data_IF_491250355148
#
_entry.id   IF_491250355148
#
_cell.length_a   1.000
_cell.length_b   1.000
_cell.length_c   1.000
_cell.angle_alpha   90.00
_cell.angle_beta   90.00
_cell.angle_gamma   90.00
#
_symmetry.space_group_name_H-M   'P 1'
#
loop_
_entity.id
_entity.type
_entity.pdbx_description
1 polymer ?
#
# COMPACT_ATOMS: atom_id res chain seq x y z
N UNK A 1 3.83 8.43 13.88
CA UNK A 1 4.32 7.47 15.31
C UNK A 1 4.20 5.70 14.60
N UNK A 2 5.35 5.31 14.62
CA UNK A 2 6.09 3.46 14.19
C UNK A 2 4.88 3.05 14.82
N UNK A 3 4.71 1.97 13.76
CA UNK A 3 3.83 0.50 14.85
C UNK A 3 4.88 -0.53 14.34
N UNK A 4 4.95 -0.92 15.53
CA UNK A 4 5.19 -2.54 15.76
C UNK A 4 4.22 -3.31 15.40
N UNK A 5 4.38 -4.51 14.22
CA UNK A 5 3.55 -5.58 14.77
C UNK A 5 4.05 -6.90 15.01
N UNK A 6 3.84 -7.53 15.42
CA UNK A 6 4.09 -8.82 15.74
C UNK A 6 3.85 -10.03 14.60
N UNK A 7 4.99 -9.60 13.82
CA UNK A 7 4.97 -10.54 12.48
C UNK A 7 4.61 -11.55 12.64
N UNK A 8 4.83 -13.17 13.36
CA UNK A 8 4.59 -13.84 14.01
C UNK A 8 3.29 -14.73 14.33
N UNK A 9 2.75 -14.02 15.23
CA UNK A 9 1.09 -14.17 15.32
C UNK A 9 0.26 -13.62 14.64
N UNK A 10 1.01 -12.13 13.77
CA UNK A 10 -0.14 -11.70 12.60
C UNK A 10 -0.07 -12.99 11.42
N UNK A 11 0.75 -13.48 11.08
CA UNK A 11 0.94 -14.52 10.68
C UNK A 11 -0.19 -16.01 10.49
N UNK A 12 -0.30 -16.16 11.60
CA UNK A 12 -1.33 -17.25 12.06
C UNK A 12 -2.54 -16.64 11.97
N UNK A 13 -2.85 -15.46 12.18
CA UNK A 13 -4.12 -15.19 12.05
C UNK A 13 -4.39 -15.55 10.27
N UNK A 14 -3.43 -14.29 9.73
CA UNK A 14 -4.05 -14.70 8.51
C UNK A 14 -3.84 -15.52 7.50
N UNK A 15 -3.05 -16.85 8.24
CA UNK A 15 -3.21 -17.96 7.93
C UNK A 15 -5.08 -18.70 8.34
N UNK A 16 -5.37 -18.23 9.33
CA UNK A 16 -6.84 -19.13 10.44
C UNK A 16 -7.85 -18.14 9.51
N UNK A 17 -7.69 -17.07 9.25
CA UNK A 17 -8.55 -16.29 8.52
C UNK A 17 -8.60 -16.96 6.91
N UNK A 18 -7.63 -17.04 6.63
CA UNK A 18 -7.81 -17.52 4.80
C UNK A 18 -7.62 -18.99 5.17
N UNK A 19 -7.68 -20.12 6.15
CA UNK A 19 -8.70 -21.18 5.93
C UNK A 19 -9.79 -20.99 6.13
N UNK A 20 -10.21 -20.54 6.67
CA UNK A 20 -12.05 -20.00 7.08
C UNK A 20 -12.28 -19.64 5.87
N UNK A 21 -11.63 -18.39 4.76
CA UNK A 21 -12.40 -17.96 3.75
C UNK A 21 -11.58 -18.02 2.66
N UNK A 22 -10.60 -19.05 2.31
CA UNK A 22 -10.14 -18.66 1.09
C UNK A 22 -9.58 -17.07 0.77
N UNK A 23 -9.52 -15.86 1.50
CA UNK A 23 -9.25 -14.96 0.67
C UNK A 23 -7.80 -14.48 1.11
N UNK A 24 -7.11 -14.00 0.17
CA UNK A 24 -5.76 -13.35 0.47
C UNK A 24 -6.04 -12.01 1.01
N UNK A 25 -4.98 -11.88 2.39
CA UNK A 25 -5.29 -11.13 3.47
C UNK A 25 -3.81 -10.60 3.09
N UNK A 26 -3.85 -8.87 3.11
CA UNK A 26 -2.48 -8.12 3.33
C UNK A 26 -2.55 -7.21 4.48
N UNK A 27 -1.67 -7.41 5.16
CA UNK A 27 -1.19 -6.06 5.78
C UNK A 27 -0.30 -5.08 5.57
N UNK A 28 -0.79 -3.89 5.84
CA UNK A 28 0.29 -2.48 5.15
C UNK A 28 0.44 -1.72 6.61
N UNK A 29 1.53 -1.05 6.42
CA UNK A 29 1.90 0.18 7.25
C UNK A 29 1.03 1.34 7.04
N UNK A 30 1.24 2.30 7.62
CA UNK A 30 0.69 3.54 7.70
C UNK A 30 0.83 4.18 6.20
N UNK A 31 1.68 3.93 5.29
CA UNK A 31 2.09 4.17 3.59
C UNK A 31 1.57 3.43 2.88
N UNK A 32 0.80 2.04 3.12
CA UNK A 32 0.46 1.45 2.35
C UNK A 32 1.70 0.70 1.71
N UNK A 33 2.75 0.15 2.44
CA UNK A 33 3.36 -0.66 2.22
C UNK A 33 3.43 -1.85 2.97
N UNK A 34 3.12 -3.02 2.09
CA UNK A 34 3.32 -4.61 2.07
C UNK A 34 4.20 -4.77 3.67
N UNK A 35 3.69 -4.94 4.61
CA UNK A 35 4.64 -5.81 5.80
C UNK A 35 4.31 -7.27 5.85
N UNK A 36 3.07 -7.75 5.68
CA UNK A 36 3.12 -9.29 5.91
C UNK A 36 1.83 -9.82 4.84
N UNK A 37 1.72 -10.81 3.97
CA UNK A 37 0.51 -11.55 3.48
C UNK A 37 0.21 -12.94 3.56
N UNK A 38 -1.08 -13.05 3.60
CA UNK A 38 -0.97 -14.80 3.06
C UNK A 38 -2.09 -15.02 2.44
N UNK A 39 -2.18 -16.17 1.59
CA UNK A 39 -1.44 -16.40 0.90
C UNK A 39 0.15 -15.83 0.23
N UNK A 40 1.81 -15.84 0.45
CA UNK A 40 2.58 -14.65 -0.34
C UNK A 40 2.44 -14.72 -1.39
N UNK A 41 1.63 -15.74 -2.33
CA UNK A 41 1.72 -16.21 -3.94
C UNK A 41 0.51 -15.18 -4.16
N UNK A 42 0.58 -14.52 -5.49
CA UNK A 42 0.08 -13.36 -6.10
C UNK A 42 -0.80 -14.62 -7.24
N UNK A 43 -2.49 -14.83 -7.06
CA UNK A 43 -2.75 -15.28 -8.19
C UNK A 43 -2.42 -15.10 -9.59
N UNK A 44 -2.45 -16.08 -10.29
CA UNK A 44 -2.01 -15.77 -12.37
C UNK A 44 -2.06 -14.89 -13.08
N UNK A 45 -3.59 -14.26 -12.43
CA UNK A 45 -4.48 -12.74 -12.95
C UNK A 45 -3.13 -11.83 -13.09
N UNK A 46 -3.37 -11.48 -11.56
CA UNK A 46 -2.37 -11.09 -10.62
C UNK A 46 -0.95 -10.60 -11.04
N UNK A 47 -0.01 -11.64 -11.33
CA UNK A 47 1.02 -12.07 -11.96
C UNK A 47 0.88 -11.75 -13.47
N UNK A 48 0.37 -11.71 -13.86
CA UNK A 48 0.18 -11.09 -15.73
C UNK A 48 -0.24 -9.29 -15.81
N UNK A 49 -1.31 -9.09 -15.16
CA UNK A 49 -1.45 -7.62 -14.82
C UNK A 49 0.22 -6.61 -14.37
N UNK A 50 1.12 -7.55 -13.14
CA UNK A 50 1.98 -6.95 -12.71
C UNK A 50 2.89 -7.36 -13.23
N UNK A 51 2.92 -8.18 -14.55
CA UNK A 51 4.10 -8.21 -15.52
C UNK A 51 4.64 -7.50 -16.18
N UNK A 52 3.69 -6.20 -16.40
CA UNK A 52 3.73 -5.11 -17.14
C UNK A 52 3.70 -3.63 -16.11
N UNK A 53 5.15 -2.96 -16.24
CA UNK A 53 5.45 -1.81 -15.32
C UNK A 53 4.11 -0.97 -15.17
N UNK A 54 3.41 -0.47 -16.12
CA UNK A 54 1.88 0.13 -15.92
C UNK A 54 1.01 -0.50 -14.94
N UNK A 55 0.90 -1.68 -15.33
CA UNK A 55 -0.09 -2.93 -14.26
C UNK A 55 0.62 -2.41 -12.45
N UNK A 56 2.05 -2.76 -12.12
CA UNK A 56 2.50 -2.16 -10.96
C UNK A 56 2.20 -1.14 -10.51
N UNK A 57 2.03 0.13 -11.39
CA UNK A 57 1.91 1.35 -10.80
C UNK A 57 0.03 1.70 -10.27
N UNK A 58 -0.48 0.94 -11.26
CA UNK A 58 -1.85 1.01 -10.71
C UNK A 58 -2.30 0.53 -9.64
N UNK A 59 -1.60 -0.93 -9.61
CA UNK A 59 -1.84 -1.74 -8.16
C UNK A 59 -1.04 -0.51 -7.09
N UNK A 60 -0.49 0.20 -6.59
CA UNK A 60 -0.21 1.11 -6.47
C UNK A 60 -0.66 2.11 -5.68
N UNK A 61 -1.23 2.32 -7.15
CA UNK A 61 -1.68 3.99 -6.78
C UNK A 61 -3.13 3.77 -6.21
N UNK A 62 -4.08 1.76 -6.67
CA UNK A 62 -5.12 1.60 -6.02
C UNK A 62 -4.87 1.44 -4.55
N UNK A 63 -3.75 0.81 -4.06
CA UNK A 63 -3.83 0.37 -2.62
C UNK A 63 -4.12 1.97 -1.99
N UNK A 64 -3.13 2.90 -2.64
CA UNK A 64 -2.62 3.96 -1.53
C UNK A 64 -3.84 4.93 -1.39
N UNK A 65 -4.89 4.88 -2.58
CA UNK A 65 -6.10 5.17 -2.82
C UNK A 65 -6.83 5.10 -1.42
N UNK A 66 -7.06 4.19 -1.78
CA UNK A 66 -8.28 2.82 -0.79
C UNK A 66 -7.18 3.28 0.73
N UNK A 67 -6.15 3.21 0.60
CA UNK A 67 -5.70 3.41 2.13
C UNK A 67 -5.96 4.72 2.63
N UNK A 68 -6.09 5.83 1.86
CA UNK A 68 -6.17 7.46 2.50
C UNK A 68 -8.29 7.60 2.50
N UNK A 69 -8.63 6.49 1.45
CA UNK A 69 -10.27 6.62 1.99
C UNK A 69 -10.41 6.11 3.50
N UNK A 70 -10.23 5.17 3.83
CA UNK A 70 -10.09 4.40 4.59
C UNK A 70 -9.89 5.14 5.92
N UNK A 71 -8.55 5.79 5.62
CA UNK A 71 -7.93 6.64 7.14
C UNK A 71 -9.19 7.95 6.99
N UNK A 72 -9.78 8.63 5.89
CA UNK A 72 -10.42 9.78 5.99
C UNK A 72 -11.93 9.28 6.36
N UNK A 73 -12.20 8.10 6.02
CA UNK A 73 -13.71 7.51 6.80
C UNK A 73 -13.44 7.53 8.12
N UNK A 74 -12.10 6.65 8.43
CA UNK A 74 -12.37 5.63 9.80
C UNK A 74 -13.32 4.39 9.74
N UNK A 75 -13.06 3.65 8.21
CA UNK A 75 -14.00 2.64 8.23
C UNK A 75 -13.79 1.45 7.20
N UNK A 76 -14.11 0.54 6.85
CA UNK A 76 -13.52 -0.29 5.89
C UNK A 76 -14.49 0.29 4.66
N UNK A 77 -13.51 -0.02 3.52
CA UNK A 77 -13.89 0.55 2.45
C UNK A 77 -14.25 -0.70 1.30
N UNK A 78 -15.04 -0.88 0.94
CA UNK A 78 -15.39 -1.98 -0.41
C UNK A 78 -15.19 -0.94 -1.73
N UNK A 79 -13.77 -1.73 -2.66
CA UNK A 79 -13.41 -1.01 -3.83
C UNK A 79 -13.59 -1.86 -5.01
N UNK A 80 -13.57 -1.67 -6.05
CA UNK A 80 -13.09 -2.33 -7.62
C UNK A 80 -11.75 -1.89 -7.94
N UNK A 81 -10.58 -2.49 -7.88
CA UNK A 81 -8.92 -2.14 -8.50
C UNK A 81 -9.46 -1.96 -9.88
N UNK A 82 -7.81 -1.21 -10.08
CA UNK A 82 -7.50 -0.60 -11.22
C UNK A 82 -7.35 -1.74 -12.46
N UNK A 83 -7.82 -3.36 -11.61
CA UNK A 83 -7.65 -4.71 -12.77
C UNK A 83 -9.03 -4.90 -12.56
N UNK A 84 -10.24 -4.46 -12.22
CA UNK A 84 -11.69 -4.88 -12.08
C UNK A 84 -11.55 -5.62 -10.94
N UNK A 85 -11.17 -6.17 -10.22
CA UNK A 85 -11.20 -7.35 -8.64
C UNK A 85 -11.49 -6.52 -7.75
N UNK A 86 -12.18 -6.82 -6.95
CA UNK A 86 -13.04 -6.86 -5.49
C UNK A 86 -11.87 -6.68 -4.53
N UNK A 87 -11.63 -5.49 -4.00
CA UNK A 87 -10.72 -5.85 -2.57
C UNK A 87 -11.70 -4.69 -1.73
N UNK A 88 -11.33 -4.89 -0.24
CA UNK A 88 -12.05 -4.43 0.90
C UNK A 88 -10.75 -4.20 1.94
N UNK A 89 -10.58 -2.86 2.20
CA UNK A 89 -9.39 -2.44 3.01
C UNK A 89 -9.98 -2.00 4.32
N UNK A 90 -9.59 -2.83 5.57
CA UNK A 90 -9.90 -1.70 6.68
C UNK A 90 -8.48 -1.12 7.36
N UNK A 91 -8.89 -0.21 7.60
CA UNK A 91 -7.91 0.51 8.69
C UNK A 91 -7.83 0.10 10.24
N UNK A 92 -6.24 -0.05 10.91
CA UNK A 92 -6.40 -0.61 11.90
C UNK A 92 -6.15 0.73 12.94
N UNK A 93 -6.64 1.02 13.59
CA UNK A 93 -7.09 2.34 14.55
C UNK A 93 -6.96 2.01 15.87
N UNK A 94 -6.04 3.21 16.18
CA UNK A 94 -5.59 3.30 17.53
C UNK A 94 -5.47 5.03 18.01
N UNK A 95 -6.72 4.91 19.21
CA UNK A 95 -6.95 6.52 19.21
C UNK A 95 -7.48 6.72 18.14
N UNK A 96 -8.03 6.58 17.42
CA UNK A 96 -8.85 6.85 16.13
C UNK A 96 -7.96 7.35 14.48
N UNK A 97 -6.55 7.11 15.11
CA UNK A 97 -5.33 7.17 14.37
C UNK A 97 -5.38 6.27 13.53
N UNK A 98 -5.28 6.33 12.07
CA UNK A 98 -4.85 5.02 11.24
C UNK A 98 -3.35 4.48 11.53
N UNK A 99 -3.13 2.97 11.82
CA UNK A 99 -1.70 3.13 12.51
C UNK A 99 -1.13 1.67 11.05
N UNK A 100 -2.18 1.27 10.29
CA UNK A 100 -1.78 0.16 9.32
C UNK A 100 -3.26 -0.14 8.77
N UNK A 101 -3.42 -1.25 7.80
CA UNK A 101 -4.72 -1.66 7.43
C UNK A 101 -4.35 -2.92 6.71
N UNK A 102 -5.20 -3.51 7.08
CA UNK A 102 -5.69 -5.12 6.37
C UNK A 102 -6.70 -4.98 5.23
N UNK A 103 -6.24 -5.88 3.82
CA UNK A 103 -6.95 -5.40 2.69
C UNK A 103 -7.00 -7.15 2.43
N UNK A 104 -8.37 -7.48 2.09
CA UNK A 104 -8.60 -8.67 1.31
C UNK A 104 -8.39 -8.03 -0.37
N UNK A 105 -7.88 -9.09 -0.95
CA UNK A 105 -7.79 -8.75 -2.29
C UNK A 105 -7.95 -9.68 -2.99
N UNK A 106 -8.12 -10.08 -4.34
CA UNK A 106 -8.12 -10.59 -5.34
C UNK A 106 -9.70 -11.65 -5.51
N UNK A 107 -10.67 -10.94 -5.32
CA UNK A 107 -11.63 -11.05 -4.65
C UNK A 107 -12.91 -10.90 -6.60
N UNK A 108 -13.31 -12.16 -6.78
CA UNK A 108 -14.41 -11.71 -7.68
C UNK A 108 -15.84 -12.64 -7.06
N UNK A 109 -17.15 -11.89 -7.13
CA UNK A 109 -18.33 -12.14 -6.97
C UNK A 109 -19.36 -12.85 -7.42
N UNK A 110 -18.90 -13.22 -8.89
CA UNK A 110 -19.63 -14.26 -9.46
C UNK A 110 -21.14 -14.59 -9.65
N UNK A 111 -21.36 -12.91 -9.47
CA UNK A 111 -23.03 -12.65 -9.62
C UNK A 111 -23.26 -12.80 -11.09
N UNK A 112 -22.55 -12.19 -12.01
CA UNK A 112 -23.00 -11.96 -13.04
C UNK A 112 -21.24 -12.18 -13.80
N UNK A 113 -21.17 -12.94 -14.02
CA UNK A 113 -19.66 -13.51 -14.75
C UNK A 113 -19.23 -12.91 -16.04
N UNK A 114 -20.39 -12.52 -16.81
CA UNK A 114 -20.07 -11.52 -17.94
C UNK A 114 -19.91 -10.53 -18.14
N UNK A 115 -20.83 -9.77 -17.08
CA UNK A 115 -20.18 -8.45 -16.78
C UNK A 115 -19.53 -7.83 -15.90
N UNK A 116 -19.09 -9.09 -15.34
CA UNK A 116 -17.49 -8.95 -14.49
C UNK A 116 -16.23 -9.15 -15.02
N UNK A 117 -16.55 -9.91 -15.60
CA UNK A 117 -14.89 -10.22 -17.09
C UNK A 117 -14.78 -9.38 -17.82
N UNK A 118 -16.32 -8.39 -17.94
CA UNK A 118 -16.49 -7.18 -19.30
C UNK A 118 -15.45 -5.89 -18.65
N UNK A 119 -16.11 -5.82 -17.27
CA UNK A 119 -15.14 -4.77 -16.38
C UNK A 119 -13.41 -5.32 -16.29
N UNK A 120 -13.19 -6.13 -16.35
CA UNK A 120 -12.02 -6.70 -15.80
C UNK A 120 -11.02 -6.41 -17.29
N UNK A 121 -11.67 -7.28 -18.47
CA UNK A 121 -11.73 -7.14 -19.60
C UNK A 121 -10.75 -5.63 -20.00
N UNK A 122 -12.03 -4.57 -19.85
CA UNK A 122 -12.26 -3.19 -20.43
C UNK A 122 -10.72 -2.55 -19.73
N UNK A 123 -10.56 -2.88 -18.25
CA UNK A 123 -9.81 -2.32 -17.56
C UNK A 123 -8.42 -2.66 -17.44
N UNK A 124 -8.12 -3.87 -17.72
CA UNK A 124 -6.74 -4.59 -18.09
C UNK A 124 -6.41 -4.19 -19.58
N UNK A 125 -7.32 -3.69 -20.96
CA UNK A 125 -7.18 -3.55 -22.29
C UNK A 125 -5.57 -2.58 -22.44
N UNK A 126 -5.32 -1.57 -21.58
CA UNK A 126 -4.13 -0.40 -22.02
C UNK A 126 -3.31 -1.51 -21.43
N UNK A 127 -3.11 -2.33 -20.85
CA UNK A 127 -1.77 -3.47 -20.92
C UNK A 127 -1.18 -4.56 -21.64
N UNK A 128 -2.00 -4.30 -22.80
CA UNK A 128 -1.59 -5.16 -23.85
C UNK A 128 -1.04 -6.74 -23.55
N UNK A 129 -1.54 -7.29 -22.25
CA UNK A 129 -1.60 -8.54 -22.12
C UNK A 129 -2.99 -9.61 -23.05
N UNK A 130 -2.25 -10.69 -23.28
CA UNK A 130 -3.03 -11.41 -23.88
C UNK A 130 -4.34 -11.99 -23.26
N UNK A 131 -5.81 -11.61 -24.22
CA UNK A 131 -6.79 -11.61 -23.53
C UNK A 131 -7.11 -13.38 -23.32
N UNK A 132 -6.52 -14.26 -23.94
CA UNK A 132 -6.66 -16.23 -23.37
C UNK A 132 -6.46 -15.67 -21.89
N UNK A 133 -4.99 -15.55 -22.61
CA UNK A 133 -4.33 -15.40 -21.34
C UNK A 133 -4.88 -15.34 -19.89
N UNK A 134 -5.25 -13.96 -20.07
CA UNK A 134 -6.08 -12.93 -19.06
C UNK A 134 -7.55 -13.58 -18.81
N UNK A 135 -7.94 -14.15 -19.08
CA UNK A 135 -9.30 -15.01 -18.88
C UNK A 135 -9.38 -15.47 -18.64
N UNK A 136 -8.42 -16.80 -18.76
CA UNK A 136 -8.46 -18.31 -18.12
C UNK A 136 -7.75 -18.18 -16.56
N UNK A 137 -6.78 -16.78 -16.74
CA UNK A 137 -6.35 -16.49 -15.30
C UNK A 137 -7.46 -16.03 -14.32
N UNK A 138 -8.46 -15.53 -14.95
CA UNK A 138 -10.15 -14.69 -14.09
C UNK A 138 -10.50 -16.03 -14.11
N UNK A 139 -10.58 -17.04 -14.84
CA UNK A 139 -11.64 -17.96 -14.69
C UNK A 139 -10.71 -18.58 -13.25
N UNK A 140 -9.73 -18.83 -12.96
CA UNK A 140 -9.15 -19.47 -11.77
C UNK A 140 -9.55 -18.76 -10.73
N UNK A 141 -9.95 -17.76 -10.85
CA UNK A 141 -9.99 -16.83 -8.93
C UNK A 141 -10.98 -17.77 -8.34
N UNK A 142 -11.03 -17.29 -7.25
CA UNK A 142 -12.18 -18.10 -6.41
C UNK A 142 -13.04 -17.28 -6.64
N UNK A 143 -14.25 -17.58 -6.50
CA UNK A 143 -16.08 -16.80 -6.42
C UNK A 143 -15.88 -16.53 -5.18
N UNK A 144 -16.42 -15.08 -4.60
CA UNK A 144 -16.53 -14.96 -3.11
C UNK A 144 -18.17 -14.09 -3.26
N UNK A 145 -19.29 -14.59 -3.07
CA UNK A 145 -20.76 -14.00 -2.88
C UNK A 145 -20.25 -13.09 -2.00
N UNK A 146 -21.46 -12.27 -2.50
CA UNK A 146 -21.86 -10.47 -2.00
C UNK A 146 -21.51 -10.86 -0.24
N UNK A 147 -22.57 -11.76 0.20
CA UNK A 147 -22.66 -12.09 1.60
C UNK A 147 -21.48 -12.69 2.26
N UNK A 148 -21.14 -13.58 1.81
CA UNK A 148 -19.60 -13.76 2.13
C UNK A 148 -18.83 -12.95 2.58
N UNK A 149 -18.68 -12.10 1.27
CA UNK A 149 -17.54 -10.93 1.46
C UNK A 149 -17.92 -10.45 2.22
N UNK A 150 -19.00 -9.87 2.53
CA UNK A 150 -19.73 -8.90 3.47
C UNK A 150 -19.56 -9.06 4.95
N UNK A 151 -19.44 -10.58 5.02
CA UNK A 151 -19.09 -11.15 6.57
C UNK A 151 -17.43 -11.02 6.62
N UNK A 152 -16.67 -11.68 5.52
CA UNK A 152 -15.21 -11.81 6.14
C UNK A 152 -15.04 -10.22 6.52
N UNK A 153 -15.73 -9.37 5.61
CA UNK A 153 -14.98 -7.87 5.88
C UNK A 153 -15.74 -7.50 7.20
N UNK A 154 -16.82 -7.84 8.01
CA UNK A 154 -16.98 -7.41 9.50
C UNK A 154 -16.03 -8.23 10.54
N UNK A 155 -15.60 -9.51 10.13
CA UNK A 155 -14.51 -10.33 10.91
C UNK A 155 -13.75 -9.59 10.16
N UNK A 156 -13.22 -8.99 9.64
CA UNK A 156 -11.37 -8.29 9.09
C UNK A 156 -11.68 -7.48 10.34
N UNK A 157 -12.95 -6.37 10.28
CA UNK A 157 -12.45 -5.28 10.76
C UNK A 157 -12.82 -5.15 12.39
N UNK A 158 -13.25 -6.44 13.12
CA UNK A 158 -13.44 -6.74 14.37
C UNK A 158 -11.93 -7.42 14.59
N UNK A 159 -11.12 -7.81 13.57
CA UNK A 159 -9.89 -8.29 14.00
C UNK A 159 -8.65 -7.53 13.95
N UNK A 160 -8.98 -5.97 13.10
CA UNK A 160 -8.10 -5.03 12.82
C UNK A 160 -8.82 -4.45 14.80
N UNK A 161 -9.66 -3.97 14.72
CA UNK A 161 -10.00 -3.01 16.28
C UNK A 161 -9.19 -4.46 17.31
N UNK A 162 -9.34 -5.63 17.38
CA UNK A 162 -8.83 -6.67 18.26
C UNK A 162 -7.06 -6.18 18.46
N UNK A 163 -6.27 -6.36 17.29
CA UNK A 163 -4.87 -6.21 17.42
C UNK A 163 -4.47 -6.00 18.12
N UNK A 164 -4.95 -4.22 18.30
CA UNK A 164 -4.15 -3.33 19.24
C UNK A 164 -4.24 -3.73 20.97
N UNK A 165 -5.70 -4.49 21.08
CA UNK A 165 -5.78 -4.99 22.23
C UNK A 165 -5.12 -5.62 22.53
N UNK A 166 -4.71 -7.18 22.01
CA UNK A 166 -4.30 -8.22 21.79
C UNK A 166 -2.40 -7.97 22.18
N UNK A 167 -1.99 -6.37 21.86
CA UNK A 167 -0.61 -6.11 21.46
C UNK A 167 -0.07 -6.75 20.63
N UNK A 168 -0.53 -7.32 19.35
CA UNK A 168 0.05 -7.45 17.64
C UNK A 168 -0.09 -6.62 17.26
N UNK A 169 -0.46 -5.52 17.43
CA UNK A 169 -0.12 -4.07 17.30
C UNK A 169 0.38 -3.46 18.08
N UNK A 170 1.26 -2.38 18.55
CA UNK A 170 1.56 -1.44 19.65
C UNK A 170 2.10 -0.42 19.01
N UNK A 171 1.88 0.61 19.29
CA UNK A 171 2.75 1.55 19.67
C UNK A 171 3.95 2.09 20.53
N UNK A 172 5.03 1.56 19.96
CA UNK A 172 5.65 1.53 20.30
C UNK A 172 6.60 3.11 20.16
N UNK A 173 7.02 3.75 20.92
CA UNK A 173 7.45 5.40 20.68
C UNK A 173 8.77 5.80 21.14
N UNK A 174 9.40 3.99 21.51
CA UNK A 174 10.80 3.95 22.00
C UNK A 174 11.20 3.24 21.46
N UNK A 175 10.98 2.30 20.60
CA UNK A 175 11.39 1.45 19.53
C UNK A 175 12.49 1.80 18.76
N UNK A 176 13.65 1.52 17.95
CA UNK A 176 14.63 2.18 17.10
C UNK A 176 13.53 2.15 16.19
N UNK A 177 12.76 1.24 15.77
CA UNK A 177 12.08 1.58 14.25
C UNK A 177 11.35 2.27 14.30
N UNK A 178 10.57 2.35 15.63
CA UNK A 178 9.56 4.04 15.48
C UNK A 178 10.26 5.26 15.63
N UNK A 179 11.64 5.39 16.09
CA UNK A 179 12.60 6.57 16.33
C UNK A 179 12.93 6.91 14.86
N UNK A 180 13.39 5.93 14.17
CA UNK A 180 13.88 6.18 13.03
C UNK A 180 12.55 6.37 12.16
N UNK A 181 11.83 5.82 11.77
CA UNK A 181 10.43 6.32 10.87
C UNK A 181 9.64 7.78 11.56
N UNK A 182 10.06 8.02 12.59
CA UNK A 182 9.53 9.58 13.21
C UNK A 182 10.65 10.41 12.52
N UNK A 183 11.84 9.86 12.75
CA UNK A 183 13.14 10.94 12.17
C UNK A 183 13.24 11.54 10.79
N UNK A 184 12.64 9.91 9.95
CA UNK A 184 12.18 10.19 8.77
C UNK A 184 11.35 11.43 8.50
N UNK A 185 10.13 11.08 9.12
CA UNK A 185 8.88 12.07 8.87
C UNK A 185 8.92 13.27 9.04
N UNK A 186 9.80 13.92 10.33
CA UNK A 186 9.83 15.27 10.91
C UNK A 186 11.09 15.63 9.97
N UNK A 187 12.17 14.78 9.36
CA UNK A 187 12.97 15.73 8.57
C UNK A 187 13.15 15.51 7.01
N UNK A 188 11.75 14.89 6.38
CA UNK A 188 12.01 14.88 5.00
C UNK A 188 12.19 15.73 4.32
N UNK A 189 11.60 16.94 4.17
CA UNK A 189 12.27 17.98 3.45
C UNK A 189 13.67 18.40 3.70
N UNK A 190 14.26 17.90 4.40
CA UNK A 190 15.89 18.28 4.78
C UNK A 190 16.70 17.07 3.89
N UNK A 191 18.05 17.39 3.82
CA UNK A 191 19.10 16.80 3.73
C UNK A 191 19.52 15.74 4.33
N UNK A 192 19.05 14.49 4.11
CA UNK A 192 18.73 13.17 5.30
C UNK A 192 19.97 12.23 4.85
N UNK A 193 21.04 11.97 5.33
CA UNK A 193 22.30 11.33 5.33
C UNK A 193 22.47 10.14 6.64
N UNK A 194 22.79 9.07 5.73
CA UNK A 194 23.17 8.24 7.09
C UNK A 194 23.84 8.55 7.87
N UNK A 195 24.96 9.36 7.76
CA UNK A 195 25.17 9.39 8.56
C UNK A 195 25.00 10.41 9.75
N UNK A 196 23.98 11.69 9.02
CA UNK A 196 22.91 12.56 9.96
C UNK A 196 21.71 11.64 10.92
N UNK A 197 21.14 10.54 10.34
CA UNK A 197 20.37 9.58 10.96
C UNK A 197 20.89 8.65 12.01
N UNK A 198 22.01 8.43 11.76
CA UNK A 198 22.87 7.39 12.90
C UNK A 198 23.26 8.47 14.12
N UNK A 199 23.67 9.67 13.71
CA UNK A 199 24.16 10.58 14.99
C UNK A 199 22.84 10.82 15.75
N UNK A 200 21.90 11.33 14.97
CA UNK A 200 20.66 11.47 15.64
C UNK A 200 20.12 10.05 16.35
N UNK A 201 19.88 9.03 16.11
CA UNK A 201 19.44 7.37 16.69
C UNK A 201 20.70 6.80 17.74
N UNK A 202 21.57 7.56 17.57
CA UNK A 202 23.02 6.86 18.63
C UNK A 202 22.55 5.69 17.53
N UNK A 203 22.86 4.97 16.32
CA UNK A 203 22.92 3.64 15.43
C UNK A 203 24.18 4.27 14.96
N UNK A 204 25.07 2.78 14.77
CA UNK A 204 26.16 2.74 13.80
C UNK A 204 25.68 2.41 12.26
N UNK A 205 26.47 2.82 11.76
CA UNK A 205 26.05 2.64 10.33
C UNK A 205 25.59 1.10 9.81
N UNK A 206 26.67 0.04 9.93
CA UNK A 206 25.69 -1.40 10.19
C UNK A 206 24.54 -1.23 10.67
N UNK A 207 24.45 -0.81 12.00
CA UNK A 207 22.78 -1.01 12.28
C UNK A 207 21.83 -0.19 11.99
N UNK A 208 22.41 0.98 11.53
CA UNK A 208 20.51 1.47 10.39
C UNK A 208 20.85 0.97 9.39
N UNK A 209 21.94 0.29 8.40
CA UNK A 209 21.23 -0.91 7.96
C UNK A 209 20.59 -2.33 7.99
N UNK A 210 20.73 -2.68 9.22
CA UNK A 210 20.01 -4.16 9.57
C UNK A 210 18.59 -3.31 9.94
N UNK A 211 18.58 -2.29 10.89
CA UNK A 211 17.52 -1.40 10.93
C UNK A 211 16.34 -1.25 9.62
N UNK A 212 17.11 -0.58 8.77
CA UNK A 212 16.25 -0.12 7.43
C UNK A 212 15.78 -1.55 6.59
N UNK A 213 16.77 -2.21 6.44
CA UNK A 213 16.10 -3.63 6.31
C UNK A 213 15.47 -4.50 6.57
N UNK A 214 15.26 -4.42 8.14
CA UNK A 214 14.14 -5.27 8.47
C UNK A 214 13.14 -4.40 8.83
N UNK A 215 12.54 -3.22 8.88
CA UNK A 215 11.61 -2.18 8.95
C UNK A 215 11.09 -2.32 7.91
N UNK A 216 12.19 -1.83 6.55
CA UNK A 216 11.11 -1.18 5.77
C UNK A 216 11.61 -2.42 3.98
N UNK A 217 12.03 -3.36 4.73
CA UNK A 217 13.21 -4.25 3.79
C UNK A 217 13.40 -4.12 2.41
N UNK A 218 14.17 -2.24 2.58
CA UNK A 218 14.85 -1.75 1.38
C UNK A 218 16.07 -1.47 2.64
N UNK A 219 16.69 -0.53 1.75
CA UNK A 219 18.20 0.49 2.48
C UNK A 219 17.42 1.87 2.54
N UNK A 220 18.23 2.23 3.51
CA UNK A 220 17.26 3.83 4.03
C UNK A 220 17.32 4.75 3.39
N UNK A 221 18.23 5.03 2.11
CA UNK A 221 18.34 5.87 0.91
C UNK A 221 17.15 5.71 -0.25
N UNK A 222 16.69 4.53 0.07
CA UNK A 222 15.44 4.13 -0.82
C UNK A 222 14.33 4.21 -0.22
N UNK A 223 14.15 3.69 1.22
CA UNK A 223 13.69 4.53 1.84
C UNK A 223 12.83 5.68 2.09
N UNK A 224 13.98 7.00 2.16
CA UNK A 224 13.78 7.91 1.86
C UNK A 224 13.04 8.98 0.77
N UNK A 225 14.02 8.03 -0.16
CA UNK A 225 13.29 8.91 -1.42
C UNK A 225 11.50 7.99 -2.24
N UNK A 226 11.34 6.87 -1.34
CA UNK A 226 9.37 6.36 -1.29
C UNK A 226 9.00 7.47 -0.70
N UNK A 227 9.45 7.81 0.68
CA UNK A 227 8.56 8.84 1.15
C UNK A 227 8.57 9.78 0.51
N UNK A 228 9.38 10.29 0.06
CA UNK A 228 9.73 11.83 -0.70
C UNK A 228 8.95 11.83 -1.97
N UNK A 229 8.38 10.45 -2.62
CA UNK A 229 7.28 10.43 -3.78
C UNK A 229 6.35 10.22 -3.20
N UNK A 230 5.94 9.80 -2.29
CA UNK A 230 4.54 9.78 -1.26
C UNK A 230 4.49 11.01 -0.81
N UNK A 231 5.17 11.61 -0.52
CA UNK A 231 4.53 13.29 -0.31
C UNK A 231 4.03 14.01 -1.34
N UNK A 232 5.37 13.72 -2.20
CA UNK A 232 4.77 14.73 -3.26
C UNK A 232 3.40 14.25 -4.15
N UNK A 233 3.16 13.07 -4.18
CA UNK A 233 1.87 12.49 -4.39
C UNK A 233 0.70 13.20 -3.66
N UNK A 234 0.80 12.86 -2.04
CA UNK A 234 -0.18 13.87 -1.96
C UNK A 234 -0.42 15.44 -1.89
N UNK A 235 0.99 16.07 -2.27
CA UNK A 235 0.88 17.77 -2.66
C UNK A 235 0.33 18.28 -3.49
N UNK A 236 0.19 16.89 -4.88
CA UNK A 236 0.12 17.07 -6.27
C UNK A 236 -1.64 16.73 -6.57
N UNK A 237 -2.10 15.70 -5.93
CA UNK A 237 -3.29 15.69 -5.15
C UNK A 237 -4.05 16.30 -4.43
N UNK A 238 -3.95 17.53 -3.54
CA UNK A 238 -4.49 18.19 -2.38
C UNK A 238 -3.95 19.73 -2.85
N UNK A 239 -2.86 20.37 -3.90
CA UNK A 239 -2.72 21.67 -3.62
C UNK A 239 -2.39 21.90 -4.94
N UNK A 240 -2.88 23.23 -5.62
CA UNK A 240 -1.87 23.74 -6.89
C UNK A 240 -0.61 24.19 -6.83
N UNK A 241 0.43 24.00 -5.97
CA UNK A 241 1.64 24.30 -6.15
C UNK A 241 2.03 23.35 -7.68
N UNK A 242 3.44 24.26 -7.94
CA UNK A 242 3.90 23.91 -8.79
C UNK A 242 4.67 22.44 -8.66
N UNK A 243 5.49 21.72 -9.97
CA UNK A 243 5.72 20.71 -9.83
C UNK A 243 7.30 21.23 -9.38
N UNK A 244 7.89 22.19 -9.27
CA UNK A 244 9.29 22.66 -8.82
C UNK A 244 9.15 23.00 -7.22
N UNK A 245 8.21 23.65 -6.80
CA UNK A 245 7.80 23.53 -5.48
C UNK A 245 7.45 22.85 -4.62
N UNK A 246 6.66 21.40 -5.09
CA UNK A 246 6.62 20.46 -4.74
C UNK A 246 8.00 19.21 -4.63
N UNK A 247 8.95 19.36 -5.27
CA UNK A 247 9.72 18.89 -5.35
C UNK A 247 10.87 19.34 -4.07
N UNK A 248 10.99 20.48 -4.08
CA UNK A 248 11.71 20.75 -3.04
C UNK A 248 11.36 20.98 -1.62
N UNK A 249 9.85 21.08 -2.26
CA UNK A 249 9.09 20.87 -0.41
C UNK A 249 9.47 18.96 0.42
N UNK A 250 9.54 18.39 -0.72
CA UNK A 250 9.46 17.38 -0.29
C UNK A 250 11.24 16.61 -0.52
N UNK A 251 11.95 17.50 -0.37
CA UNK A 251 13.58 17.27 0.00
C UNK A 251 14.17 16.91 -1.01
N UNK A 252 13.82 17.18 -2.28
CA UNK A 252 14.16 16.95 -3.86
C UNK A 252 15.36 18.07 -3.99
N UNK A 253 16.89 18.11 -3.69
CA UNK A 253 17.89 19.38 -4.36
C UNK A 253 17.52 19.49 -6.50
N UNK A 254 17.24 18.77 -6.84
CA UNK A 254 17.52 18.24 -8.44
C UNK A 254 16.03 18.04 -8.96
N UNK A 255 14.80 19.24 -9.79
CA UNK A 255 14.13 18.45 -10.28
C UNK A 255 14.28 17.63 -11.27
N UNK A 256 14.95 17.41 -12.20
CA UNK A 256 15.20 16.41 -13.28
C UNK A 256 15.30 14.82 -12.36
N UNK A 257 16.12 14.90 -11.31
CA UNK A 257 16.14 13.55 -10.21
C UNK A 257 14.86 13.26 -10.05
N UNK A 258 14.14 14.36 -9.10
CA UNK A 258 12.54 13.97 -8.57
C UNK A 258 12.00 13.38 -9.94
N UNK A 259 11.84 14.22 -11.12
CA UNK A 259 11.07 13.67 -12.09
C UNK A 259 11.15 12.19 -12.50
N UNK A 260 12.35 11.73 -12.88
CA UNK A 260 12.85 10.14 -13.15
C UNK A 260 12.47 9.44 -12.12
N UNK A 261 12.78 10.07 -10.79
CA UNK A 261 12.53 9.28 -9.49
C UNK A 261 10.81 9.01 -9.20
N UNK A 262 10.30 10.05 -9.22
CA UNK A 262 8.78 10.16 -9.62
C UNK A 262 7.72 9.14 -10.59
N UNK A 263 8.40 9.40 -11.78
CA UNK A 263 7.92 8.75 -12.92
C UNK A 263 8.31 6.98 -12.87
N UNK A 264 9.77 6.61 -12.13
CA UNK A 264 10.04 5.63 -12.05
C UNK A 264 9.04 4.71 -11.24
N UNK A 265 8.82 5.52 -9.68
CA UNK A 265 7.94 5.04 -8.83
C UNK A 265 6.50 4.98 -8.93
N UNK A 266 5.63 5.93 -9.45
CA UNK A 266 4.72 6.10 -10.15
C UNK A 266 4.40 5.59 -11.68
N UNK A 267 5.20 5.14 -12.40
CA UNK A 267 5.20 5.63 -13.72
C UNK A 267 4.45 6.63 -14.35
N UNK A 268 3.64 7.63 -13.71
CA UNK A 268 3.07 8.93 -14.54
C UNK A 268 4.12 9.78 -13.88
N UNK A 269 4.02 10.89 -14.93
CA UNK A 269 4.88 12.04 -14.61
C UNK A 269 4.03 12.81 -13.88
N UNK A 270 4.75 13.98 -12.89
CA UNK A 270 4.21 14.52 -11.68
C UNK A 270 2.93 15.34 -12.21
N UNK A 271 2.90 15.85 -13.71
CA UNK A 271 1.77 16.91 -14.70
C UNK A 271 0.76 15.78 -14.43
N UNK A 272 1.03 14.59 -15.02
CA UNK A 272 0.04 13.35 -15.63
C UNK A 272 -0.75 12.79 -14.43
N UNK A 273 -0.07 13.03 -13.27
CA UNK A 273 -0.33 12.27 -11.82
C UNK A 273 -1.42 13.32 -11.41
N UNK A 274 -1.34 14.71 -11.42
CA UNK A 274 -1.84 15.28 -10.63
C UNK A 274 -3.58 15.38 -11.58
N UNK A 275 -3.65 15.38 -13.27
CA UNK A 275 -4.60 15.18 -13.90
C UNK A 275 -5.42 14.61 -13.60
N UNK A 276 -5.22 13.13 -13.54
CA UNK A 276 -5.83 11.93 -13.02
C UNK A 276 -6.41 12.07 -11.85
N UNK A 277 -5.77 12.72 -10.46
CA UNK A 277 -6.06 13.36 -9.71
C UNK A 277 -7.59 14.13 -9.16
N UNK A 278 -7.67 14.93 -10.51
CA UNK A 278 -8.29 15.87 -10.88
C UNK A 278 -10.09 15.33 -11.80
N UNK A 279 -9.54 14.20 -12.14
CA UNK A 279 -10.79 13.43 -13.35
C UNK A 279 -11.09 12.84 -12.39
N UNK A 280 -11.05 11.98 -10.92
CA UNK A 280 -11.73 11.17 -9.96
C UNK A 280 -12.64 12.00 -8.70
N UNK A 281 -12.39 13.78 -8.88
CA UNK A 281 -12.91 14.37 -8.14
C UNK A 281 -14.66 14.92 -8.62
#
# INVERSE_FOLDING_TARGET
MGTVFNKEEMLVLLQDFHRLTGLRTVVFDTYGMDILSYPPELPAYCKLVRGVPEGVIGCHLCDQNACRNATRRKETVIYTCHAGLIEVITPILIDGAAVGFLLLSHIVQGADEAAEWAVAKERCAPYGIDEAALHSAYDALPRTPYPTLKSASDLLALAASALYQQGLARLNPGSSEARLGQYLSDHLAEELTSEKICRALSLSRTGLYYLSRQTYGCGINEQITRLRVQRAMELLATTSLSNVEISRLTGFSDYNYFYRVFRRQTGLTPRRYRTSMEADT
#
